data_IF_422282505367
#
_entry.id   IF_422282505367
#
_cell.length_a   1.000
_cell.length_b   1.000
_cell.length_c   1.000
_cell.angle_alpha   90.00
_cell.angle_beta   90.00
_cell.angle_gamma   90.00
#
_symmetry.space_group_name_H-M   'P 1'
#
loop_
_entity.id
_entity.type
_entity.pdbx_description
1 polymer ?
#
# COMPACT_ATOMS: atom_id res chain seq x y z
N UNK A 1 16.76 -18.79 1.24
CA UNK A 1 16.93 -17.15 0.64
C UNK A 1 15.96 -16.89 0.39
N UNK A 2 15.32 -15.82 1.27
CA UNK A 2 13.88 -15.63 1.42
C UNK A 2 14.28 -14.27 -0.27
N UNK A 3 12.51 -14.38 -0.95
CA UNK A 3 12.27 -13.91 -2.33
C UNK A 3 11.54 -12.84 -1.78
N UNK A 4 11.83 -11.62 -2.04
CA UNK A 4 11.28 -10.44 -1.69
C UNK A 4 9.86 -9.55 -2.98
N UNK A 5 10.45 -9.96 -3.74
CA UNK A 5 9.88 -9.32 -5.26
C UNK A 5 10.57 -10.08 -6.55
N UNK A 6 9.91 -10.00 -7.60
CA UNK A 6 10.10 -10.89 -9.05
C UNK A 6 9.92 -10.60 -10.06
N UNK A 7 10.15 -10.17 -10.89
CA UNK A 7 9.32 -9.74 -11.98
C UNK A 7 10.11 -10.86 -13.18
N UNK A 8 9.10 -10.79 -14.07
CA UNK A 8 9.63 -11.91 -15.32
C UNK A 8 9.14 -11.29 -16.77
N UNK A 9 10.03 -11.80 -17.73
CA UNK A 9 9.52 -11.58 -19.05
C UNK A 9 9.31 -13.21 -19.76
N UNK A 10 9.59 -13.29 -20.83
CA UNK A 10 9.43 -15.08 -21.52
C UNK A 10 10.46 -15.59 -21.17
N UNK A 11 11.72 -15.20 -21.17
CA UNK A 11 12.74 -15.94 -21.50
C UNK A 11 13.45 -16.19 -19.75
N UNK A 12 13.09 -14.80 -18.97
CA UNK A 12 14.08 -14.63 -17.56
C UNK A 12 12.91 -14.14 -16.55
N UNK A 13 13.69 -14.57 -15.12
CA UNK A 13 12.81 -14.02 -14.24
C UNK A 13 14.25 -13.29 -13.23
N UNK A 14 13.77 -12.35 -12.79
CA UNK A 14 14.42 -11.18 -11.72
C UNK A 14 14.17 -11.48 -10.47
N UNK A 15 14.60 -11.31 -9.63
CA UNK A 15 14.51 -11.26 -8.43
C UNK A 15 14.97 -10.77 -7.57
N UNK A 16 15.11 -9.97 -6.08
CA UNK A 16 15.48 -9.72 -4.82
C UNK A 16 15.61 -11.01 -3.82
N UNK A 17 16.81 -11.88 -3.90
CA UNK A 17 17.10 -13.00 -2.79
C UNK A 17 18.01 -12.20 -1.68
N UNK A 18 17.35 -12.67 -0.37
CA UNK A 18 18.03 -11.93 1.02
C UNK A 18 18.48 -13.57 1.69
N UNK A 19 19.67 -13.62 2.09
CA UNK A 19 20.28 -14.49 3.01
C UNK A 19 20.55 -13.75 4.38
N UNK A 20 21.22 -14.79 5.23
CA UNK A 20 21.77 -14.44 6.45
C UNK A 20 22.80 -13.20 6.31
N UNK A 21 23.90 -12.77 5.29
CA UNK A 21 24.42 -12.35 5.32
C UNK A 21 24.20 -10.71 4.22
N UNK A 22 23.63 -11.24 3.49
CA UNK A 22 23.68 -10.42 2.41
C UNK A 22 21.94 -10.42 1.19
N UNK A 23 21.80 -9.13 0.52
CA UNK A 23 20.66 -9.14 -0.36
C UNK A 23 21.38 -9.03 -1.59
N UNK A 24 20.81 -9.48 -2.02
CA UNK A 24 21.08 -9.67 -3.82
C UNK A 24 20.45 -9.91 -4.79
N UNK A 25 20.60 -9.02 -6.16
CA UNK A 25 19.50 -9.49 -7.13
C UNK A 25 20.10 -10.41 -8.10
N UNK A 26 18.94 -11.35 -8.15
CA UNK A 26 19.90 -12.74 -9.01
C UNK A 26 18.75 -12.46 -10.46
N UNK A 27 19.15 -13.49 -11.50
CA UNK A 27 18.16 -13.82 -12.54
C UNK A 27 18.15 -14.77 -12.70
N UNK A 28 17.06 -15.66 -13.39
CA UNK A 28 17.04 -17.02 -13.52
C UNK A 28 16.74 -17.42 -15.50
N UNK A 29 17.49 -17.84 -16.12
CA UNK A 29 17.75 -17.97 -17.59
C UNK A 29 18.22 -19.04 -17.92
N UNK A 30 17.09 -19.82 -18.44
CA UNK A 30 17.49 -21.41 -19.10
C UNK A 30 17.90 -22.53 -17.96
N UNK A 31 16.86 -22.30 -16.87
CA UNK A 31 17.14 -23.02 -15.78
C UNK A 31 18.16 -22.73 -14.91
N UNK A 32 19.16 -21.78 -15.40
CA UNK A 32 20.14 -21.25 -14.39
C UNK A 32 20.36 -19.96 -13.50
N UNK A 33 20.18 -20.10 -12.36
CA UNK A 33 20.40 -18.70 -11.72
C UNK A 33 21.45 -18.25 -11.52
N UNK A 34 21.89 -16.99 -11.57
CA UNK A 34 22.99 -16.00 -11.51
C UNK A 34 22.92 -14.78 -10.77
N UNK A 35 23.91 -14.43 -9.66
CA UNK A 35 23.61 -13.64 -8.96
C UNK A 35 24.27 -12.16 -9.83
N UNK A 36 23.76 -11.26 -9.71
CA UNK A 36 24.18 -10.04 -10.86
C UNK A 36 24.43 -8.71 -10.05
N UNK A 37 24.19 -8.80 -9.01
CA UNK A 37 24.92 -7.75 -7.83
C UNK A 37 24.46 -7.49 -6.62
N UNK A 38 25.15 -7.41 -5.57
CA UNK A 38 24.85 -7.07 -4.37
C UNK A 38 23.77 -5.80 -4.00
N UNK A 39 22.68 -6.03 -3.35
CA UNK A 39 21.77 -5.20 -3.59
C UNK A 39 21.58 -4.07 -1.64
N UNK A 40 21.06 -3.05 -1.56
CA UNK A 40 20.59 -3.00 -0.21
C UNK A 40 19.54 -4.10 0.05
N UNK A 41 19.22 -4.05 1.44
CA UNK A 41 17.91 -4.74 1.97
C UNK A 41 16.70 -3.37 1.70
N UNK A 42 15.48 -4.20 1.74
CA UNK A 42 14.23 -3.87 1.24
C UNK A 42 14.51 -3.10 -0.26
N UNK A 43 15.50 -3.61 -1.15
CA UNK A 43 14.86 -3.29 -2.21
C UNK A 43 14.30 -4.79 -3.13
N UNK A 44 13.55 -3.89 -4.27
CA UNK A 44 12.69 -4.43 -4.94
C UNK A 44 12.53 -4.42 -5.93
N UNK A 45 12.52 -5.82 -7.13
CA UNK A 45 12.55 -5.36 -8.57
C UNK A 45 10.79 -5.62 -9.01
N UNK A 46 10.89 -5.02 -9.79
CA UNK A 46 9.46 -4.24 -10.35
C UNK A 46 9.35 -4.55 -11.65
N UNK A 47 10.33 -4.85 -12.72
CA UNK A 47 10.08 -5.38 -13.93
C UNK A 47 11.44 -5.84 -14.89
N UNK A 48 11.68 -6.15 -15.54
CA UNK A 48 12.55 -6.54 -16.36
C UNK A 48 12.47 -7.02 -17.76
N UNK A 49 13.16 -6.17 -18.96
CA UNK A 49 13.23 -6.74 -20.20
C UNK A 49 14.40 -7.26 -20.97
N UNK A 50 14.38 -6.82 -21.95
CA UNK A 50 15.58 -7.75 -22.40
C UNK A 50 17.08 -7.44 -21.98
N UNK A 51 17.22 -5.88 -21.89
CA UNK A 51 18.56 -5.34 -21.55
C UNK A 51 18.53 -4.81 -19.97
N UNK A 52 17.47 -4.34 -19.46
CA UNK A 52 17.71 -4.31 -18.24
C UNK A 52 16.62 -4.70 -17.07
N UNK A 53 16.77 -4.76 -15.59
CA UNK A 53 16.26 -4.94 -14.53
C UNK A 53 16.05 -3.76 -13.84
N UNK A 54 14.83 -3.26 -13.75
CA UNK A 54 14.50 -2.08 -12.85
C UNK A 54 13.75 -2.68 -11.55
N UNK A 55 13.95 -1.28 -10.65
CA UNK A 55 13.10 -1.43 -9.01
C UNK A 55 13.57 -0.46 -7.79
N UNK A 56 12.88 -0.70 -7.07
CA UNK A 56 12.93 0.29 -5.77
C UNK A 56 13.47 0.01 -4.92
N UNK A 57 14.06 0.83 -3.91
CA UNK A 57 14.06 0.68 -2.39
C UNK A 57 14.76 1.56 -1.43
N UNK A 58 15.01 1.15 -0.42
CA UNK A 58 16.23 2.18 0.04
C UNK A 58 17.53 2.10 0.05
N UNK A 59 18.07 2.51 -1.59
CA UNK A 59 19.39 2.23 -1.81
C UNK A 59 20.42 3.48 -1.48
N UNK A 60 20.09 4.51 -1.02
CA UNK A 60 21.48 5.37 -0.74
C UNK A 60 21.62 5.46 1.07
N UNK A 61 20.45 5.03 1.67
CA UNK A 61 20.96 4.19 3.06
C UNK A 61 20.34 5.40 3.90
N UNK A 62 19.38 6.16 3.18
CA UNK A 62 18.55 7.19 4.13
C UNK A 62 16.59 6.53 4.06
N UNK A 63 16.54 5.82 5.66
CA UNK A 63 15.29 5.21 5.68
C UNK A 63 13.46 6.25 5.07
N UNK A 64 13.96 7.82 5.21
CA UNK A 64 13.30 8.53 4.69
C UNK A 64 13.08 8.82 3.25
N UNK A 65 13.65 8.20 2.48
CA UNK A 65 13.91 7.96 0.65
C UNK A 65 13.77 6.99 -0.13
N UNK A 66 13.42 7.02 -1.02
CA UNK A 66 13.59 5.30 -2.15
C UNK A 66 13.84 5.94 -3.20
N UNK A 67 14.88 5.30 -3.75
CA UNK A 67 15.55 5.39 -4.80
C UNK A 67 14.96 4.69 -5.37
N UNK A 68 15.07 4.59 -7.60
CA UNK A 68 15.05 3.15 -8.08
C UNK A 68 15.98 2.89 -8.68
N UNK A 69 16.50 1.61 -8.85
CA UNK A 69 17.40 1.76 -9.52
C UNK A 69 16.99 0.90 -11.24
N UNK A 70 18.06 0.93 -11.79
CA UNK A 70 18.46 -0.06 -13.31
C UNK A 70 19.37 -0.45 -13.15
N UNK A 71 19.46 -1.84 -13.59
CA UNK A 71 20.71 -2.68 -13.70
C UNK A 71 20.38 -3.56 -14.91
N UNK A 72 21.64 -4.02 -15.72
CA UNK A 72 21.67 -4.36 -16.66
C UNK A 72 22.29 -5.59 -16.48
N UNK A 73 21.99 -6.61 -17.30
CA UNK A 73 22.45 -7.93 -17.26
C UNK A 73 23.96 -8.38 -17.02
N UNK A 74 24.97 -7.20 -17.20
CA UNK A 74 26.56 -8.07 -16.73
C UNK A 74 26.63 -7.31 -15.46
N UNK A 75 26.19 -6.86 -14.55
CA UNK A 75 26.19 -6.42 -13.29
C UNK A 75 26.01 -5.00 -13.31
N UNK A 76 25.95 -3.98 -14.23
CA UNK A 76 26.04 -2.78 -13.76
C UNK A 76 24.55 -2.33 -13.03
N UNK A 77 24.51 -1.77 -11.81
CA UNK A 77 23.27 -1.30 -11.40
C UNK A 77 23.77 0.38 -10.85
N UNK A 78 23.01 1.21 -11.94
CA UNK A 78 23.00 2.63 -11.40
C UNK A 78 21.50 3.00 -10.80
N UNK A 79 21.51 4.10 -9.79
CA UNK A 79 20.58 4.36 -8.84
C UNK A 79 20.06 5.87 -9.38
N UNK A 80 18.85 6.01 -8.77
CA UNK A 80 18.33 7.26 -10.05
C UNK A 80 17.39 7.77 -8.76
N UNK A 81 17.34 9.69 -8.59
CA UNK A 81 16.16 9.85 -8.01
C UNK A 81 16.18 11.55 -8.60
N UNK A 82 14.76 12.00 -8.91
CA UNK A 82 14.84 13.27 -9.77
C UNK A 82 14.75 14.44 -8.56
N UNK A 83 14.77 13.97 -7.51
CA UNK A 83 15.03 14.85 -5.81
C UNK A 83 15.62 14.37 -4.26
N UNK A 84 16.68 14.69 -3.82
CA UNK A 84 17.00 13.87 -2.95
C UNK A 84 16.19 14.23 -1.78
N UNK A 85 15.77 12.91 -1.24
CA UNK A 85 14.57 12.82 0.09
C UNK A 85 13.87 12.70 -0.25
N UNK A 86 13.12 12.33 -1.68
CA UNK A 86 11.79 11.96 -2.44
C UNK A 86 11.61 10.54 -2.24
N UNK A 87 10.14 10.19 -2.46
CA UNK A 87 10.12 8.78 -2.42
C UNK A 87 9.79 8.43 -3.87
N UNK A 88 10.22 7.40 -4.31
CA UNK A 88 10.45 6.99 -6.02
C UNK A 88 10.12 5.31 -5.88
N UNK A 89 9.18 5.01 -7.10
CA UNK A 89 8.64 3.70 -6.72
C UNK A 89 8.65 3.31 -8.25
N UNK A 90 9.59 2.75 -9.07
CA UNK A 90 9.65 2.01 -10.79
C UNK A 90 8.53 0.87 -10.52
N UNK A 91 7.63 0.92 -11.16
CA UNK A 91 7.18 0.18 -12.11
C UNK A 91 6.64 -0.24 -13.45
N UNK A 92 8.26 -0.05 -14.19
CA UNK A 92 8.14 -0.31 -15.35
C UNK A 92 8.68 -0.36 -16.12
N UNK A 93 9.46 -0.53 -17.40
CA UNK A 93 10.48 -0.49 -18.14
C UNK A 93 9.96 -0.80 -19.38
N UNK A 94 9.56 0.04 -20.28
CA UNK A 94 8.88 -0.12 -21.98
C UNK A 94 9.47 1.33 -22.40
N UNK A 95 9.81 0.63 -24.06
CA UNK A 95 10.37 1.46 -25.06
C UNK A 95 11.40 2.23 -24.50
N UNK A 96 12.41 2.23 -23.92
CA UNK A 96 13.63 2.21 -23.16
C UNK A 96 13.65 3.47 -22.47
N UNK A 97 12.49 3.64 -21.74
CA UNK A 97 11.83 4.72 -20.32
C UNK A 97 11.36 3.98 -18.84
N UNK A 98 11.67 4.10 -18.00
CA UNK A 98 11.15 4.05 -16.94
C UNK A 98 9.77 4.32 -16.62
N UNK A 99 9.55 3.76 -15.91
CA UNK A 99 7.89 4.59 -15.67
C UNK A 99 7.60 4.51 -14.18
N UNK A 100 7.84 5.22 -13.20
CA UNK A 100 7.77 5.72 -12.08
C UNK A 100 6.81 6.35 -11.23
N UNK A 101 6.48 6.05 -10.25
CA UNK A 101 5.68 7.03 -9.21
C UNK A 101 6.94 7.84 -8.31
N UNK A 102 6.24 9.57 -8.16
CA UNK A 102 7.16 9.92 -6.93
C UNK A 102 6.17 10.71 -6.84
N UNK A 103 6.83 11.67 -5.34
CA UNK A 103 6.24 12.30 -4.23
C UNK A 103 7.14 14.12 -4.77
N UNK A 104 8.16 14.08 -5.62
CA UNK A 104 9.22 14.75 -5.62
C UNK A 104 8.77 16.60 -5.79
N UNK A 105 7.65 16.51 -6.34
CA UNK A 105 6.60 18.04 -6.56
C UNK A 105 6.07 17.89 -5.59
N UNK A 106 5.53 17.28 -4.61
CA UNK A 106 4.62 17.46 -3.42
C UNK A 106 5.03 16.70 -1.92
N UNK A 107 6.29 16.26 -1.81
CA UNK A 107 7.17 15.80 -0.84
C UNK A 107 5.90 15.24 0.33
N UNK A 108 5.18 14.26 0.46
CA UNK A 108 4.49 13.57 1.45
C UNK A 108 2.73 14.01 1.09
N UNK A 109 2.50 14.55 0.33
CA UNK A 109 1.14 15.54 0.14
C UNK A 109 0.24 14.56 -0.98
N UNK A 110 1.11 14.33 -2.05
CA UNK A 110 0.68 13.61 -3.36
C UNK A 110 2.12 13.08 -4.38
N UNK A 111 1.78 11.92 -5.15
CA UNK A 111 1.96 11.16 -5.92
C UNK A 111 1.64 11.56 -7.55
N UNK A 112 3.00 11.15 -8.34
CA UNK A 112 2.46 11.69 -9.63
C UNK A 112 3.29 10.75 -10.52
N UNK A 113 2.66 10.52 -11.61
CA UNK A 113 3.63 9.85 -13.02
C UNK A 113 4.45 9.97 -13.48
N UNK A 114 5.49 9.64 -13.78
CA UNK A 114 6.35 10.19 -14.14
C UNK A 114 7.25 8.78 -15.16
N UNK A 115 7.60 9.45 -16.32
CA UNK A 115 8.96 8.57 -17.10
C UNK A 115 10.24 9.01 -17.04
N UNK A 116 11.60 8.11 -17.19
CA UNK A 116 12.65 8.21 -17.35
C UNK A 116 13.64 7.96 -18.54
N UNK A 117 13.39 8.61 -19.25
CA UNK A 117 14.56 8.32 -20.66
C UNK A 117 16.22 7.97 -20.75
N UNK A 118 16.90 8.19 -19.50
CA UNK A 118 18.17 7.77 -18.86
C UNK A 118 18.22 9.96 -19.15
N UNK A 119 17.71 10.55 -19.70
CA UNK A 119 18.21 11.67 -19.57
C UNK A 119 17.61 13.04 -18.86
N UNK A 120 16.33 12.83 -18.70
CA UNK A 120 15.33 13.31 -18.26
C UNK A 120 14.41 12.59 -17.59
N UNK A 121 13.66 13.75 -16.36
CA UNK A 121 12.37 13.04 -15.88
C UNK A 121 11.13 13.96 -16.64
N UNK A 122 10.17 13.27 -16.97
CA UNK A 122 9.04 13.88 -17.76
C UNK A 122 7.93 13.28 -17.33
N UNK A 123 6.64 14.25 -16.04
CA UNK A 123 5.86 14.00 -15.70
C UNK A 123 4.82 13.37 -16.99
N UNK A 124 4.06 12.73 -16.61
CA UNK A 124 2.44 11.79 -17.64
C UNK A 124 1.67 12.85 -17.76
N UNK A 125 1.30 13.41 -18.41
CA UNK A 125 0.45 14.21 -19.20
C UNK A 125 -0.63 12.97 -19.57
N UNK A 126 -1.84 13.51 -18.89
CA UNK A 126 -3.26 12.45 -19.11
C UNK A 126 -4.57 13.38 -19.78
N UNK A 127 -4.36 12.76 -20.76
CA UNK A 127 -5.63 13.62 -21.54
C UNK A 127 -6.54 14.04 -20.87
N UNK A 128 -7.19 13.62 -19.78
CA UNK A 128 -8.42 13.45 -18.78
C UNK A 128 -7.83 13.89 -17.57
N UNK A 129 -8.36 14.68 -16.34
CA UNK A 129 -7.82 15.65 -15.17
C UNK A 129 -8.23 15.07 -14.10
N UNK A 130 -9.34 14.08 -14.15
CA UNK A 130 -9.78 13.80 -12.61
C UNK A 130 -8.59 12.86 -11.71
N UNK A 131 -7.84 12.15 -12.20
CA UNK A 131 -6.74 12.13 -11.68
C UNK A 131 -5.84 12.81 -10.79
N UNK A 132 -5.89 14.45 -11.73
CA UNK A 132 -5.00 15.32 -10.66
C UNK A 132 -5.56 15.73 -9.47
N UNK A 133 -7.40 15.84 -9.61
CA UNK A 133 -8.35 16.05 -8.58
C UNK A 133 -8.56 15.75 -7.45
N UNK A 134 -7.83 14.23 -7.63
CA UNK A 134 -8.01 13.10 -6.37
C UNK A 134 -6.89 12.71 -5.14
N UNK A 135 -5.46 13.78 -5.95
CA UNK A 135 -4.57 14.04 -5.44
C UNK A 135 -4.48 12.71 -4.79
N UNK A 136 -3.89 11.73 -5.25
CA UNK A 136 -3.29 9.99 -4.25
C UNK A 136 -1.97 10.24 -3.49
N UNK A 137 -2.26 9.70 -2.75
CA UNK A 137 -0.82 9.45 -1.78
C UNK A 137 -0.56 8.05 -2.36
N UNK A 138 -1.07 7.02 -2.52
CA UNK A 138 -0.15 6.38 -3.11
C UNK A 138 -0.74 5.63 -4.98
N UNK A 139 -0.17 5.04 -5.39
CA UNK A 139 -0.36 4.90 -7.27
C UNK A 139 0.36 3.49 -7.42
N UNK A 140 -0.25 2.81 -7.74
CA UNK A 140 -0.19 1.78 -8.83
C UNK A 140 -0.58 2.00 -10.44
N UNK A 141 0.20 1.74 -11.46
CA UNK A 141 0.07 2.37 -12.63
C UNK A 141 1.00 1.32 -13.67
N UNK A 142 -0.10 0.88 -14.43
CA UNK A 142 0.14 0.17 -15.14
C UNK A 142 0.64 1.21 -16.57
N UNK A 143 2.01 1.35 -17.44
CA UNK A 143 2.12 1.46 -18.35
C UNK A 143 2.21 1.30 -20.22
N UNK A 144 1.15 0.21 -20.07
CA UNK A 144 0.45 -1.08 -21.30
C UNK A 144 -0.81 -0.26 -21.50
N UNK A 145 -1.41 -0.52 -20.51
CA UNK A 145 -3.05 -0.40 -20.67
C UNK A 145 -3.35 1.38 -19.54
N UNK A 146 -2.77 1.50 -19.02
CA UNK A 146 -2.72 3.56 -19.16
C UNK A 146 -3.80 3.16 -17.75
N UNK A 147 -3.41 2.68 -17.58
CA UNK A 147 -4.51 1.95 -15.94
C UNK A 147 -3.65 2.34 -14.66
N UNK A 148 -4.70 3.24 -13.79
CA UNK A 148 -4.04 3.74 -12.27
C UNK A 148 -5.08 3.08 -11.05
N UNK A 149 -4.49 2.94 -10.12
CA UNK A 149 -5.06 2.67 -9.24
C UNK A 149 -4.37 3.39 -8.18
N UNK A 150 -5.76 4.26 -7.82
CA UNK A 150 -4.84 5.02 -6.82
C UNK A 150 -5.57 5.45 -5.18
N UNK A 151 -5.21 5.62 -4.55
CA UNK A 151 -5.11 5.72 -3.14
C UNK A 151 -5.25 6.83 -2.39
N UNK A 152 -6.20 7.22 -0.96
CA UNK A 152 -6.05 8.11 -1.05
C UNK A 152 -7.39 7.95 0.65
N UNK A 153 -6.87 8.28 2.32
CA UNK A 153 -8.03 7.93 3.43
C UNK A 153 -8.30 6.60 3.18
N UNK A 154 -7.38 5.54 2.76
CA UNK A 154 -7.91 3.99 3.31
C UNK A 154 -8.76 3.45 1.77
N UNK A 155 -8.75 4.50 0.99
CA UNK A 155 -9.59 4.05 0.00
C UNK A 155 -9.17 4.21 -1.48
N UNK A 156 -9.70 3.33 -2.28
CA UNK A 156 -8.98 3.29 -4.14
C UNK A 156 -10.16 3.93 -4.85
N UNK A 157 -9.58 4.50 -6.22
CA UNK A 157 -10.44 4.31 -7.42
C UNK A 157 -9.44 4.10 -8.57
N UNK A 158 -10.12 3.91 -9.31
CA UNK A 158 -9.70 3.24 -10.79
C UNK A 158 -9.61 3.89 -11.47
N UNK A 159 -8.62 4.25 -12.81
CA UNK A 159 -8.17 5.22 -13.81
C UNK A 159 -7.83 4.93 -14.47
N UNK A 160 -8.30 5.22 -16.10
CA UNK A 160 -8.00 4.89 -17.47
C UNK A 160 -7.66 6.02 -18.05
N UNK A 161 -6.52 6.62 -18.51
CA UNK A 161 -6.19 7.40 -19.02
C UNK A 161 -6.29 8.88 -18.44
N UNK A 162 -6.61 9.03 -17.32
CA UNK A 162 -6.57 9.84 -16.06
C UNK A 162 -8.07 9.77 -16.01
N UNK A 163 -9.36 9.16 -16.38
CA UNK A 163 -10.56 9.55 -16.18
C UNK A 163 -11.22 8.34 -15.32
N UNK A 164 -11.62 8.92 -14.34
CA UNK A 164 -12.13 7.98 -12.91
C UNK A 164 -12.98 7.58 -13.31
N UNK A 165 -13.40 6.03 -13.51
CA UNK A 165 -14.15 4.86 -13.55
C UNK A 165 -14.80 4.75 -12.67
N UNK A 166 -16.32 4.72 -13.02
CA UNK A 166 -17.44 4.36 -11.59
C UNK A 166 -17.49 2.70 -11.05
N UNK A 167 -16.51 2.78 -9.72
CA UNK A 167 -16.12 1.49 -9.27
C UNK A 167 -16.84 2.06 -7.90
N UNK A 168 -17.26 0.84 -7.09
CA UNK A 168 -17.96 0.73 -5.90
C UNK A 168 -16.71 1.16 -4.55
N UNK A 169 -17.56 2.35 -3.73
CA UNK A 169 -16.20 2.38 -2.52
C UNK A 169 -15.98 1.52 -1.41
N UNK A 170 -14.10 1.68 -1.64
CA UNK A 170 -13.97 0.49 -1.07
C UNK A 170 -12.58 0.43 -1.48
N UNK A 171 -11.60 -0.51 -1.66
CA UNK A 171 -10.49 -0.90 -2.32
C UNK A 171 -10.17 -1.95 -3.08
N UNK A 172 -9.72 -1.60 -4.40
CA UNK A 172 -9.02 -2.48 -5.63
C UNK A 172 -7.96 -2.99 -5.17
N UNK A 173 -7.93 -4.08 -5.21
CA UNK A 173 -6.30 -4.95 -4.93
C UNK A 173 -5.97 -5.57 -6.10
N UNK A 174 -6.79 -5.04 -7.40
CA UNK A 174 -5.55 -5.71 -8.47
C UNK A 174 -6.17 -5.27 -9.77
N UNK A 175 -6.16 -4.81 -11.25
CA UNK A 175 -6.45 -4.65 -11.96
C UNK A 175 -5.94 -5.46 -13.13
N UNK A 176 -6.59 -5.32 -14.48
CA UNK A 176 -6.01 -6.14 -16.07
C UNK A 176 -7.23 -5.45 -17.06
N UNK A 177 -6.70 -5.15 -18.38
CA UNK A 177 -7.56 -4.84 -18.81
C UNK A 177 -7.50 -5.84 -20.15
N UNK A 178 -8.90 -6.52 -20.74
CA UNK A 178 -8.66 -6.95 -21.96
C UNK A 178 -9.85 -6.41 -23.08
N UNK A 179 -9.17 -5.98 -24.29
CA UNK A 179 -9.75 -5.04 -25.22
C UNK A 179 -10.43 -4.12 -24.54
N UNK A 180 -11.66 -3.92 -24.36
CA UNK A 180 -12.33 -2.79 -24.27
C UNK A 180 -13.21 -3.04 -22.88
N UNK A 181 -12.32 -3.88 -21.99
CA UNK A 181 -13.32 -4.30 -20.57
C UNK A 181 -11.85 -4.05 -19.57
N UNK A 182 -12.59 -3.59 -19.07
CA UNK A 182 -11.72 -3.42 -17.43
C UNK A 182 -11.96 -4.67 -16.56
N UNK A 183 -11.13 -5.67 -16.22
CA UNK A 183 -11.66 -6.19 -14.93
C UNK A 183 -10.64 -6.22 -13.56
N UNK A 184 -11.12 -5.99 -12.58
CA UNK A 184 -10.48 -5.44 -11.15
C UNK A 184 -11.21 -6.44 -9.77
N UNK A 185 -10.52 -6.90 -9.01
CA UNK A 185 -10.68 -7.09 -8.13
C UNK A 185 -11.12 -6.01 -6.96
N UNK A 186 -12.22 -5.93 -5.82
CA UNK A 186 -12.42 -5.13 -5.42
C UNK A 186 -13.17 -5.87 -3.99
N UNK A 187 -12.99 -4.98 -2.68
CA UNK A 187 -13.43 -5.63 -1.25
C UNK A 187 -13.34 -3.91 -0.71
N UNK A 188 -14.26 -4.41 0.62
CA UNK A 188 -14.80 -3.44 1.77
C UNK A 188 -14.25 -3.67 3.19
N UNK A 189 -14.07 -2.82 4.05
CA UNK A 189 -14.25 -3.79 5.45
C UNK A 189 -15.59 -4.42 5.42
N UNK A 190 -16.57 -4.30 5.40
CA UNK A 190 -17.60 -5.09 4.88
C UNK A 190 -18.19 -5.95 4.05
N UNK A 191 -17.86 -5.88 2.87
CA UNK A 191 -17.39 -6.85 1.67
C UNK A 191 -16.36 -7.99 1.76
N UNK A 192 -16.70 -9.04 1.48
CA UNK A 192 -15.53 -9.75 0.90
C UNK A 192 -14.65 -9.49 -0.24
N UNK A 193 -14.04 -9.90 -1.26
CA UNK A 193 -13.39 -9.71 -1.94
C UNK A 193 -14.47 -10.10 -3.27
N UNK A 194 -14.73 -10.01 -4.17
CA UNK A 194 -15.25 -9.87 -5.65
C UNK A 194 -14.42 -9.51 -7.34
N UNK A 195 -14.95 -10.23 -7.68
CA UNK A 195 -14.07 -9.71 -9.34
C UNK A 195 -15.26 -8.61 -10.00
N UNK A 196 -14.80 -7.69 -10.30
CA UNK A 196 -15.65 -6.66 -11.32
C UNK A 196 -15.74 -6.55 -12.71
N UNK A 197 -16.41 -6.68 -13.67
CA UNK A 197 -15.55 -6.14 -15.04
C UNK A 197 -16.83 -4.75 -15.16
N UNK A 198 -15.95 -3.67 -15.81
CA UNK A 198 -16.40 -2.56 -16.02
C UNK A 198 -15.97 -1.85 -17.97
N UNK A 199 -16.88 -2.11 -18.48
CA UNK A 199 -16.45 -1.43 -20.05
C UNK A 199 -16.43 0.13 -19.83
N UNK A 200 -15.39 0.97 -20.05
CA UNK A 200 -15.39 2.43 -19.49
C UNK A 200 -16.43 2.65 -20.79
N UNK A 201 -16.57 2.61 -22.32
CA UNK A 201 -17.44 2.80 -22.96
C UNK A 201 -19.00 3.72 -22.85
N UNK A 202 -19.84 2.19 -21.92
CA UNK A 202 -20.96 2.71 -21.78
C UNK A 202 -20.86 2.66 -19.90
N UNK A 203 -19.90 2.52 -19.41
CA UNK A 203 -20.09 2.65 -18.11
C UNK A 203 -20.94 1.83 -17.09
N UNK A 204 -20.97 0.58 -17.70
CA UNK A 204 -21.47 -0.44 -17.18
C UNK A 204 -20.50 -1.32 -16.36
N UNK A 205 -21.21 -1.75 -15.43
CA UNK A 205 -19.97 -2.89 -13.81
C UNK A 205 -21.20 -3.74 -14.17
N UNK A 206 -20.04 -5.09 -13.59
CA UNK A 206 -20.80 -6.50 -13.88
C UNK A 206 -19.58 -7.01 -12.63
N UNK A 207 -20.51 -8.12 -12.26
CA UNK A 207 -20.31 -8.33 -10.88
C UNK A 207 -19.59 -10.58 -11.98
N UNK A 208 -18.48 -10.37 -12.07
CA UNK A 208 -17.57 -11.52 -12.30
C UNK A 208 -17.49 -13.43 -11.32
N UNK A 209 -17.38 -12.74 -10.70
CA UNK A 209 -16.63 -13.64 -9.81
C UNK A 209 -17.47 -12.57 -8.20
N UNK A 210 -18.45 -13.48 -7.24
CA UNK A 210 -18.60 -13.23 -6.45
C UNK A 210 -18.10 -13.81 -5.11
N UNK A 211 -18.24 -13.58 -3.48
CA UNK A 211 -17.91 -14.27 -2.57
C UNK A 211 -19.30 -14.09 -1.38
N UNK A 212 -19.39 -14.97 -0.66
CA UNK A 212 -20.74 -15.11 0.22
C UNK A 212 -20.72 -13.96 1.13
N UNK A 213 -21.88 -12.81 1.11
CA UNK A 213 -21.94 -11.98 1.91
C UNK A 213 -21.82 -12.07 3.38
N UNK A 214 -21.07 -11.23 4.34
CA UNK A 214 -21.09 -11.42 5.36
C UNK A 214 -21.89 -10.48 5.96
N UNK A 215 -21.97 -10.69 7.48
CA UNK A 215 -22.90 -10.43 8.31
C UNK A 215 -22.54 -8.99 9.37
N UNK A 216 -21.31 -8.01 8.31
CA UNK A 216 -20.81 -7.21 8.97
C UNK A 216 -21.72 -5.64 9.46
N UNK A 217 -21.78 -5.37 10.64
CA UNK A 217 -23.38 -4.08 11.11
C UNK A 217 -22.38 -2.82 10.03
N UNK A 218 -22.37 -1.49 10.47
CA UNK A 218 -21.52 -0.36 9.88
C UNK A 218 -19.99 -0.20 10.35
N UNK A 219 -19.63 0.69 9.38
CA UNK A 219 -18.28 1.13 9.09
C UNK A 219 -18.26 2.04 9.04
N UNK A 220 -17.67 3.02 9.97
CA UNK A 220 -17.35 4.22 10.20
C UNK A 220 -15.86 4.84 9.87
N UNK A 221 -15.36 5.93 9.68
CA UNK A 221 -14.05 6.20 9.26
C UNK A 221 -14.24 7.78 9.89
N UNK A 222 -13.33 7.81 10.93
CA UNK A 222 -12.80 9.36 11.97
C UNK A 222 -11.67 9.53 11.50
N UNK A 223 -11.29 10.60 11.56
CA UNK A 223 -9.71 11.26 12.39
C UNK A 223 -10.27 11.47 13.80
N UNK A 224 -9.23 10.84 14.82
CA UNK A 224 -9.19 11.07 15.75
C UNK A 224 -8.07 12.10 16.76
N UNK A 225 -8.41 13.06 17.21
CA UNK A 225 -7.13 13.86 17.46
C UNK A 225 -6.32 13.48 18.75
N UNK A 226 -5.00 13.51 18.14
CA UNK A 226 -3.71 13.41 19.45
C UNK A 226 -2.54 14.79 18.91
N UNK A 227 -3.15 15.46 19.64
CA UNK A 227 -2.22 17.10 19.64
C UNK A 227 -2.14 17.75 18.45
N UNK A 228 -1.69 17.54 17.60
CA UNK A 228 -1.37 18.59 16.32
C UNK A 228 -1.64 17.07 14.92
N UNK A 229 -1.96 15.83 15.43
CA UNK A 229 -2.28 14.76 14.84
C UNK A 229 -3.57 14.80 14.50
N UNK A 230 -3.98 13.96 13.36
CA UNK A 230 -5.35 13.35 12.82
C UNK A 230 -4.96 11.86 12.64
N UNK A 231 -5.60 10.91 13.93
CA UNK A 231 -5.24 9.82 13.66
C UNK A 231 -6.70 9.23 12.81
N UNK A 232 -5.94 8.55 11.24
CA UNK A 232 -7.33 7.65 10.81
C UNK A 232 -7.59 6.41 11.56
N UNK A 233 -9.00 6.32 11.33
CA UNK A 233 -9.32 5.24 12.04
C UNK A 233 -10.69 4.76 11.65
N UNK A 234 -10.79 3.51 11.46
CA UNK A 234 -12.23 2.55 10.87
C UNK A 234 -12.47 2.27 12.29
N UNK A 235 -13.59 2.08 12.24
CA UNK A 235 -15.06 1.69 13.61
C UNK A 235 -15.86 0.86 12.69
N UNK A 236 -15.38 -0.48 12.79
CA UNK A 236 -16.42 -1.32 12.41
C UNK A 236 -16.94 -2.09 13.23
N UNK A 237 -18.44 -1.82 13.55
CA UNK A 237 -19.70 -2.53 14.68
C UNK A 237 -20.07 -3.78 14.28
N UNK A 238 -20.21 -4.63 14.92
CA UNK A 238 -20.99 -5.78 15.08
C UNK A 238 -22.10 -5.13 14.73
N UNK A 239 -22.96 -6.38 13.87
CA UNK A 239 -24.49 -6.36 13.57
C UNK A 239 -24.89 -6.60 15.42
N UNK A 240 -24.64 -8.00 15.84
CA UNK A 240 -25.29 -8.13 17.21
C UNK A 240 -24.07 -7.74 18.61
N UNK A 241 -23.91 -6.32 18.58
CA UNK A 241 -22.45 -6.36 19.47
C UNK A 241 -22.66 -6.99 21.11
N UNK A 242 -22.00 -7.21 21.25
CA UNK A 242 -21.96 -7.77 23.04
C UNK A 242 -21.36 -6.78 23.76
N UNK A 243 -21.49 -5.59 23.28
CA UNK A 243 -20.57 -4.61 24.40
C UNK A 243 -19.01 -4.41 24.62
N UNK A 244 -18.12 -5.12 23.81
CA UNK A 244 -16.93 -5.26 23.79
C UNK A 244 -15.95 -4.94 22.14
N UNK A 245 -15.10 -4.07 22.71
CA UNK A 245 -14.05 -3.29 21.49
C UNK A 245 -12.92 -4.21 21.31
N UNK A 246 -12.42 -4.72 20.34
CA UNK A 246 -11.12 -4.97 20.02
C UNK A 246 -10.62 -3.38 19.15
N UNK A 247 -9.41 -3.18 19.87
CA UNK A 247 -8.69 -2.10 19.50
C UNK A 247 -7.51 -2.82 18.05
N UNK A 248 -7.35 -3.20 16.92
CA UNK A 248 -6.92 -3.56 16.23
C UNK A 248 -5.49 -3.47 15.46
N UNK A 249 -4.13 -3.35 16.07
CA UNK A 249 -3.12 -2.87 15.66
C UNK A 249 -2.83 -3.22 14.44
N UNK A 250 -2.78 -2.50 13.65
CA UNK A 250 -1.87 -3.19 11.72
C UNK A 250 -0.79 -3.48 12.15
N UNK A 251 0.08 -4.81 11.52
CA UNK A 251 1.44 -5.08 11.38
C UNK A 251 2.35 -3.94 10.37
N UNK A 252 3.56 -4.29 10.34
CA UNK A 252 4.64 -3.25 9.36
C UNK A 252 4.98 -1.91 11.25
N UNK A 253 5.76 -1.03 10.48
CA UNK A 253 4.69 -0.05 10.70
C UNK A 253 4.44 0.45 9.38
N UNK A 254 4.74 0.60 8.44
CA UNK A 254 4.56 1.06 6.90
C UNK A 254 3.49 -0.12 6.07
N UNK A 255 2.49 0.01 6.73
CA UNK A 255 1.37 -0.62 6.22
C UNK A 255 -0.09 0.40 6.70
N UNK A 256 -1.15 -0.27 6.56
CA UNK A 256 -2.50 0.29 7.29
C UNK A 256 -3.61 -0.57 6.76
N UNK A 257 -4.62 -0.09 7.88
CA UNK A 257 -5.91 -1.34 7.84
C UNK A 257 -6.53 -0.10 6.81
N UNK A 258 -6.73 -0.24 5.43
CA UNK A 258 -7.89 0.21 4.16
C UNK A 258 -9.16 -0.46 4.60
N UNK A 259 -9.68 0.51 3.60
CA UNK A 259 -11.51 -0.07 3.27
C UNK A 259 -11.26 -1.45 2.84
N UNK A 260 -10.35 -2.24 2.82
CA UNK A 260 -10.17 -3.86 2.65
C UNK A 260 -10.93 -4.72 3.33
N UNK A 261 -11.28 -5.88 2.47
CA UNK A 261 -11.77 -7.26 3.26
C UNK A 261 -10.41 -7.69 4.07
N UNK A 262 -10.76 -7.60 5.58
CA UNK A 262 -9.39 -8.04 6.62
C UNK A 262 -10.10 -8.99 7.35
N UNK A 263 -9.06 -10.69 6.76
CA UNK A 263 -9.47 -11.53 7.13
C UNK A 263 -8.96 -11.49 8.89
N UNK A 264 -8.34 -10.93 9.74
CA UNK A 264 -8.28 -10.71 10.90
C UNK A 264 -9.42 -9.68 12.12
N UNK A 265 -9.62 -9.10 11.42
CA UNK A 265 -10.92 -8.20 11.85
C UNK A 265 -12.13 -9.03 11.50
N UNK A 266 -12.92 -9.30 10.25
CA UNK A 266 -13.76 -9.91 10.15
C UNK A 266 -14.37 -11.20 11.12
N UNK A 267 -13.44 -11.68 11.51
CA UNK A 267 -13.89 -12.84 12.33
C UNK A 267 -14.50 -12.53 13.92
N UNK A 268 -13.66 -11.28 14.50
CA UNK A 268 -14.27 -10.57 15.64
C UNK A 268 -15.18 -10.02 15.44
N UNK A 269 -15.30 -9.15 14.31
CA UNK A 269 -16.95 -8.07 14.14
C UNK A 269 -18.15 -9.59 14.11
N UNK A 270 -17.87 -10.54 13.29
CA UNK A 270 -18.76 -11.76 13.52
C UNK A 270 -19.20 -12.24 14.66
N UNK A 271 -18.39 -12.11 15.89
CA UNK A 271 -18.00 -12.86 16.69
C UNK A 271 -18.80 -11.96 17.90
N UNK A 272 -19.56 -10.94 17.34
CA UNK A 272 -19.52 -9.73 17.90
C UNK A 272 -19.06 -9.02 18.79
N UNK A 273 -17.78 -8.42 18.75
CA UNK A 273 -16.72 -7.56 18.90
C UNK A 273 -17.50 -6.18 17.67
N UNK A 274 -17.27 -5.10 18.67
CA UNK A 274 -16.68 -4.15 17.64
C UNK A 274 -14.93 -3.92 17.42
N UNK A 275 -14.23 -3.96 16.26
CA UNK A 275 -13.16 -3.42 15.98
C UNK A 275 -12.95 -2.06 15.81
N UNK A 276 -12.06 -1.51 16.39
CA UNK A 276 -11.53 -0.06 16.17
C UNK A 276 -10.10 -0.36 15.27
N UNK A 277 -9.65 0.46 14.61
CA UNK A 277 -8.24 -0.24 13.51
C UNK A 277 -7.70 1.31 13.26
N UNK A 278 -7.12 1.62 14.31
CA UNK A 278 -6.07 3.54 14.33
C UNK A 278 -5.10 3.08 13.40
N UNK A 279 -4.81 3.64 12.21
CA UNK A 279 -3.68 3.64 11.43
C UNK A 279 -2.89 4.73 12.30
N UNK A 280 -2.43 4.36 12.95
CA UNK A 280 -1.10 5.44 13.49
C UNK A 280 -0.15 6.18 12.81
N UNK A 281 0.41 7.10 13.09
CA UNK A 281 1.86 8.08 12.17
C UNK A 281 3.03 6.94 12.52
N UNK A 282 3.48 6.52 10.80
CA UNK A 282 3.77 5.16 10.49
C UNK A 282 2.93 4.85 9.20
N UNK A 283 1.87 4.91 9.56
CA UNK A 283 1.24 3.96 8.04
C UNK A 283 1.04 4.43 7.17
N UNK A 284 0.72 3.56 6.20
CA UNK A 284 0.56 3.62 4.29
C UNK A 284 -0.96 4.49 4.24
N UNK A 285 -0.94 5.06 3.02
CA UNK A 285 -2.33 5.27 2.62
C UNK A 285 -2.86 6.53 3.25
N UNK A 286 -1.38 7.76 4.03
CA UNK A 286 -1.99 8.63 3.88
C UNK A 286 -0.73 9.51 3.69
N UNK A 287 0.10 9.44 2.35
CA UNK A 287 1.07 10.12 2.28
C UNK A 287 2.84 10.13 2.89
N UNK A 288 3.68 10.32 2.57
CA UNK A 288 5.50 9.84 2.93
C UNK A 288 5.23 10.76 4.53
N UNK A 289 4.85 11.92 4.81
CA UNK A 289 5.12 12.64 5.32
C UNK A 289 3.94 12.14 6.95
N UNK A 290 3.38 11.44 6.53
CA UNK A 290 2.48 10.83 8.29
C UNK A 290 3.22 9.67 8.13
N UNK A 291 3.76 8.76 7.01
CA UNK A 291 4.30 7.63 7.05
C UNK A 291 5.16 7.35 7.89
N UNK A 292 6.48 8.35 7.58
CA UNK A 292 7.71 8.80 8.19
C UNK A 292 7.85 9.31 9.74
N UNK A 293 7.02 9.95 9.81
CA UNK A 293 6.79 9.86 11.61
C UNK A 293 7.41 9.06 12.76
N UNK A 294 6.79 7.73 12.36
CA UNK A 294 7.59 6.78 12.87
C UNK A 294 9.00 6.73 13.29
N UNK A 295 9.92 6.91 11.59
CA UNK A 295 11.44 6.54 12.19
C UNK A 295 12.53 7.42 12.60
N UNK A 296 12.80 6.62 13.83
CA UNK A 296 13.61 6.92 15.17
C UNK A 296 12.61 6.98 16.26
N UNK A 297 11.32 6.57 16.10
CA UNK A 297 10.43 6.65 17.53
C UNK A 297 9.42 5.76 17.72
N UNK A 298 9.79 4.28 17.83
CA UNK A 298 9.07 3.17 17.54
C UNK A 298 8.72 3.09 19.23
N UNK A 299 7.58 3.02 19.77
CA UNK A 299 7.00 3.05 20.73
C UNK A 299 6.56 4.67 21.69
N UNK A 300 7.11 5.24 20.98
CA UNK A 300 6.52 6.84 20.84
C UNK A 300 5.30 7.54 20.53
N UNK A 301 5.29 8.35 19.22
CA UNK A 301 4.05 8.98 18.85
C UNK A 301 2.68 8.25 18.03
N UNK A 302 3.41 6.88 17.79
CA UNK A 302 2.91 5.32 17.49
C UNK A 302 1.91 4.90 18.29
N UNK A 303 2.65 4.47 19.20
CA UNK A 303 1.44 4.04 20.23
C UNK A 303 0.80 4.69 21.08
N UNK A 304 1.46 6.06 21.51
CA UNK A 304 0.05 7.41 21.48
C UNK A 304 -1.12 7.64 20.84
N UNK A 305 -0.76 7.52 19.49
CA UNK A 305 -2.01 7.48 18.87
C UNK A 305 -3.01 6.39 19.26
N UNK A 306 -2.56 5.29 19.53
CA UNK A 306 -3.29 3.98 19.61
C UNK A 306 -3.93 4.24 20.88
N UNK A 307 -3.31 4.69 22.02
CA UNK A 307 -3.55 5.41 22.99
C UNK A 307 -4.82 6.35 23.30
N UNK A 308 -4.57 7.37 22.31
CA UNK A 308 -5.91 8.44 22.38
C UNK A 308 -6.78 7.79 21.31
N UNK A 309 -6.80 6.64 20.68
CA UNK A 309 -7.98 6.04 19.71
C UNK A 309 -8.43 5.25 20.98
N UNK A 310 -8.24 4.71 21.61
CA UNK A 310 -8.51 3.89 23.11
C UNK A 310 -9.42 4.85 24.01
N UNK A 311 -9.28 5.86 24.17
CA UNK A 311 -9.51 6.69 24.78
C UNK A 311 -10.93 7.32 24.20
N UNK A 312 -10.84 7.45 23.01
CA UNK A 312 -12.04 8.23 22.17
C UNK A 312 -13.03 6.58 22.30
N UNK A 313 -12.68 5.20 22.25
CA UNK A 313 -13.56 4.19 21.86
C UNK A 313 -14.52 4.59 23.40
N UNK A 314 -13.55 5.25 25.13
CA UNK A 314 -14.06 5.27 26.27
C UNK A 314 -15.09 6.53 26.00
N UNK A 315 -14.26 7.29 25.65
CA UNK A 315 -15.73 8.89 25.22
C UNK A 315 -16.75 8.79 24.34
N UNK A 316 -16.37 8.31 23.42
CA UNK A 316 -17.63 7.86 22.72
C UNK A 316 -18.79 6.69 23.04
N UNK A 317 -18.00 6.16 24.03
CA UNK A 317 -18.93 5.04 24.58
C UNK A 317 -19.16 3.81 23.31
N UNK A 318 -18.12 3.21 22.65
CA UNK A 318 -18.35 2.49 21.80
C UNK A 318 -18.46 0.98 21.82
N UNK A 319 -18.01 0.85 23.46
CA UNK A 319 -18.08 -0.61 24.32
C UNK A 319 -17.80 0.08 25.92
N UNK A 320 -17.96 -1.19 26.39
CA UNK A 320 -17.59 -0.95 27.70
C UNK A 320 -16.29 -1.56 28.21
N UNK A 321 -15.64 -2.80 27.47
CA UNK A 321 -14.64 -3.32 27.33
C UNK A 321 -14.13 -3.49 26.43
N UNK A 322 -12.89 -3.04 26.31
CA UNK A 322 -11.58 -2.95 25.10
C UNK A 322 -10.67 -3.73 25.57
N UNK A 323 -10.10 -4.93 24.73
CA UNK A 323 -9.08 -5.00 24.85
C UNK A 323 -8.42 -5.01 23.28
N UNK A 324 -6.65 -5.27 23.16
CA UNK A 324 -6.19 -4.68 22.41
C UNK A 324 -5.81 -6.51 21.45
N UNK A 325 -5.39 -6.23 20.03
CA UNK A 325 -5.16 -7.22 19.28
C UNK A 325 -4.07 -6.65 18.48
N UNK A 326 -3.13 -7.45 17.80
CA UNK A 326 -1.97 -6.99 16.60
C UNK A 326 -1.57 -8.16 16.15
N UNK A 327 -0.68 -8.28 14.89
CA UNK A 327 0.04 -9.01 14.28
C UNK A 327 1.27 -8.51 13.50
N UNK A 328 2.28 -9.37 13.57
CA UNK A 328 3.35 -9.07 13.71
C UNK A 328 3.77 -7.80 14.47
N UNK A 329 4.82 -7.02 13.80
CA UNK A 329 5.52 -6.01 14.70
C UNK A 329 4.89 -5.72 16.17
N UNK A 330 3.65 -5.80 16.15
CA UNK A 330 2.72 -5.04 17.41
C UNK A 330 2.64 -6.34 18.61
N UNK A 331 3.47 -7.30 18.03
CA UNK A 331 3.62 -8.30 19.31
C UNK A 331 4.02 -8.18 20.40
N UNK A 332 5.00 -7.09 20.19
CA UNK A 332 6.17 -6.35 21.23
C UNK A 332 5.49 -5.70 21.31
N UNK A 333 4.12 -4.78 21.61
CA UNK A 333 3.64 -3.53 22.04
C UNK A 333 2.42 -4.39 22.94
N UNK A 334 1.80 -5.50 22.60
CA UNK A 334 1.01 -5.96 23.54
C UNK A 334 1.48 -6.34 24.90
N UNK A 335 2.84 -6.79 24.77
CA UNK A 335 3.43 -6.86 25.55
C UNK A 335 3.27 -5.56 26.58
N UNK A 336 3.78 -4.91 25.90
CA UNK A 336 4.17 -3.38 26.77
C UNK A 336 2.77 -2.59 27.08
N UNK A 337 2.03 -2.64 26.17
CA UNK A 337 0.88 -1.73 26.80
C UNK A 337 -0.56 -2.87 27.74
N UNK A 338 -0.07 -4.45 27.64
CA UNK A 338 -0.71 -5.38 28.44
C UNK A 338 0.16 -4.39 30.43
N UNK A 339 1.39 -4.12 30.04
CA UNK A 339 2.24 -3.91 31.49
C UNK A 339 1.71 -2.25 32.12
N UNK A 340 1.05 -1.44 30.78
CA UNK A 340 0.65 -0.12 31.85
C UNK A 340 -0.71 -0.13 31.79
N UNK A 341 -1.47 -1.36 32.01
CA UNK A 341 -2.55 -1.34 32.62
C UNK A 341 -2.93 -2.18 33.90
N UNK A 342 -2.18 -1.88 34.98
CA UNK A 342 -2.25 -1.78 36.37
C UNK A 342 -1.68 -0.58 37.63
N UNK A 343 -2.73 -0.04 37.78
CA UNK A 343 -2.59 1.41 38.37
C UNK A 343 -4.04 1.60 38.96
#
# INVERSE_FOLDING_TARGET
>A
MRIFSLAYDKNKMAFIGSSQDKSSLYVIEGGKIREIAPMSPYSFVTDVNEKYIVGYGILRGNPKSNEFFVADLSGNVKIYTPKEGSMNMAYGIKDNKVYFVSDYENPGESYWIYTFDFQKYERIEFSEKDIYNYRAVELYYDPIDSITIAKRDGRSKLFLNGRMLNTPEGVIGGVTRVKDVVYFSWSSLSSPYRVYSINPNYNEINVILNNKETNIGNVDYVKVKNGDIEVPTWIIRAKEPTNRCIVYVHGGPWSDVDDSWNILISPLVQAGFNVVAPNFRGSNGYGSKFNLMDVGDPGGGDLSDVVAVRDYVHEKKIAEKVGIMGYSLWRLYDLVSAGKGTG
#
